data_IF_903074554797
#
_entry.id   IF_903074554797
#
_cell.length_a   1.000
_cell.length_b   1.000
_cell.length_c   1.000
_cell.angle_alpha   90.00
_cell.angle_beta   90.00
_cell.angle_gamma   90.00
#
_symmetry.space_group_name_H-M   'P 1'
#
loop_
_entity.id
_entity.type
_entity.pdbx_description
1 polymer ?
#
# COMPACT_ATOMS: atom_id res chain seq x y z
N UNK A 1 -9.09 4.57 1.41
CA UNK A 1 -10.19 3.94 1.73
C UNK A 1 -10.24 2.86 3.05
N UNK A 2 -8.80 2.21 2.64
CA UNK A 2 -8.45 1.21 3.24
C UNK A 2 -8.06 1.15 4.99
N UNK A 3 -7.31 2.73 4.77
CA UNK A 3 -6.72 2.99 6.31
C UNK A 3 -7.64 3.30 7.00
N UNK A 4 -8.90 4.20 6.19
CA UNK A 4 -10.21 4.33 7.05
C UNK A 4 -10.92 3.01 7.75
N UNK A 5 -10.63 1.89 6.85
CA UNK A 5 -11.63 0.57 7.54
C UNK A 5 -10.71 -0.02 8.60
N UNK A 6 -9.26 0.03 8.62
CA UNK A 6 -8.25 -0.55 9.54
C UNK A 6 -8.78 0.42 10.60
N UNK A 7 -8.35 2.30 10.45
CA UNK A 7 -8.80 2.40 11.49
C UNK A 7 -10.72 2.22 12.61
N UNK A 8 -11.37 2.48 11.52
CA UNK A 8 -12.73 1.85 12.08
C UNK A 8 -12.55 0.87 12.60
N UNK A 9 -11.86 -0.13 12.33
CA UNK A 9 -11.97 -1.69 13.48
C UNK A 9 -10.93 -1.22 14.69
N UNK A 10 -9.78 -0.67 14.23
CA UNK A 10 -9.33 -0.45 16.11
C UNK A 10 -8.87 0.86 16.77
N UNK A 11 -9.28 2.02 15.66
CA UNK A 11 -9.05 3.43 16.85
C UNK A 11 -7.50 4.04 16.76
N UNK A 12 -6.95 3.14 15.91
CA UNK A 12 -5.27 3.20 16.22
C UNK A 12 -4.76 3.42 14.88
N UNK A 13 -3.64 4.71 14.59
CA UNK A 13 -3.06 4.88 13.53
C UNK A 13 -1.31 4.39 13.54
N UNK A 14 -1.05 3.47 14.60
CA UNK A 14 0.43 3.45 15.06
C UNK A 14 0.46 1.48 14.38
N UNK A 15 1.46 1.76 13.39
CA UNK A 15 1.87 0.42 12.86
C UNK A 15 2.03 -1.39 13.78
N UNK A 16 3.03 -0.87 14.87
CA UNK A 16 3.50 -1.62 15.34
C UNK A 16 1.98 -1.68 16.48
N UNK A 17 1.29 -1.10 17.00
CA UNK A 17 0.50 -1.18 18.22
C UNK A 17 -1.12 -1.89 16.90
N UNK A 18 -1.02 -1.58 15.77
CA UNK A 18 -1.89 -2.63 14.79
C UNK A 18 -1.58 -3.72 14.58
N UNK A 19 -0.32 -3.91 14.51
CA UNK A 19 0.12 -5.71 14.00
C UNK A 19 0.17 -6.48 15.96
N UNK A 20 0.15 -5.80 17.05
CA UNK A 20 0.14 -6.60 17.80
C UNK A 20 -1.27 -6.71 18.35
N UNK A 21 -2.43 -5.36 18.42
CA UNK A 21 -3.49 -5.76 18.54
C UNK A 21 -3.74 -6.85 17.51
N UNK A 22 -3.34 -7.04 16.21
CA UNK A 22 -4.26 -8.06 15.46
C UNK A 22 -3.94 -9.38 15.58
N UNK A 23 -2.90 -9.96 16.09
CA UNK A 23 -2.66 -11.15 16.62
C UNK A 23 -3.64 -11.63 17.68
N UNK A 24 -4.24 -10.88 18.99
CA UNK A 24 -5.13 -11.20 19.84
C UNK A 24 -6.64 -10.97 19.71
N UNK A 25 -7.30 -10.13 18.89
CA UNK A 25 -8.18 -9.41 18.70
C UNK A 25 -9.18 -10.28 17.85
N UNK A 26 -10.49 -10.77 18.29
CA UNK A 26 -11.17 -10.82 17.23
C UNK A 26 -11.92 -9.85 15.86
N UNK A 27 -11.20 -9.37 15.11
CA UNK A 27 -11.60 -8.12 14.15
C UNK A 27 -12.56 -8.35 13.37
N UNK A 28 -13.10 -7.28 13.48
CA UNK A 28 -14.57 -7.31 12.35
C UNK A 28 -13.82 -7.71 11.10
N UNK A 29 -14.40 -7.99 10.09
CA UNK A 29 -15.05 -8.22 8.40
C UNK A 29 -14.56 -7.31 7.76
N UNK A 30 -13.98 -6.16 8.44
CA UNK A 30 -13.78 -5.04 7.18
C UNK A 30 -12.68 -4.52 7.36
N UNK A 31 -11.59 -5.14 8.68
CA UNK A 31 -10.46 -4.79 9.00
C UNK A 31 -9.15 -5.38 7.80
N UNK A 32 -9.72 -6.67 7.40
CA UNK A 32 -8.52 -7.25 6.18
C UNK A 32 -9.29 -7.02 5.20
N UNK A 33 -10.60 -6.39 4.52
CA UNK A 33 -10.78 -5.64 3.12
C UNK A 33 -9.98 -4.48 3.52
N UNK A 34 -10.13 -4.08 5.10
CA UNK A 34 -9.08 -2.74 4.54
C UNK A 34 -7.52 -2.79 4.40
N UNK A 35 -7.43 -4.14 5.00
CA UNK A 35 -5.68 -4.11 4.33
C UNK A 35 -5.67 -4.57 2.96
N UNK A 36 -6.39 -5.50 2.02
CA UNK A 36 -6.54 -5.57 0.89
C UNK A 36 -6.51 -4.46 -0.28
N UNK A 37 -6.82 -3.15 0.47
CA UNK A 37 -7.39 -2.00 -0.18
C UNK A 37 -5.92 -0.78 -0.08
N UNK A 38 -5.54 -1.06 0.54
CA UNK A 38 -3.90 -0.37 1.27
C UNK A 38 -3.30 -0.92 0.22
N UNK A 39 -2.94 -2.40 0.03
CA UNK A 39 -1.90 -3.41 -0.30
C UNK A 39 -2.30 -2.59 -2.05
N UNK A 40 -3.80 -2.83 -2.37
CA UNK A 40 -3.98 -2.19 -3.85
C UNK A 40 -3.85 -0.97 -4.31
N UNK A 41 -3.92 0.09 -3.07
CA UNK A 41 -3.33 1.40 -3.43
C UNK A 41 -1.84 1.49 -3.54
N UNK A 42 -0.93 0.95 -3.11
CA UNK A 42 0.44 0.50 -3.37
C UNK A 42 0.48 -0.38 -4.29
N UNK A 43 0.53 -1.34 -4.95
CA UNK A 43 0.21 -1.91 -6.16
C UNK A 43 -0.27 -1.06 -7.30
N UNK A 44 -1.03 0.21 -7.42
CA UNK A 44 -0.77 1.21 -7.84
C UNK A 44 0.47 2.21 -8.34
N UNK A 45 0.58 2.65 -6.99
CA UNK A 45 1.64 3.49 -6.98
C UNK A 45 3.26 2.56 -7.75
N UNK A 46 3.52 1.78 -7.31
CA UNK A 46 4.15 0.26 -8.45
C UNK A 46 3.82 0.39 -9.38
N UNK A 47 2.62 0.88 -10.35
CA UNK A 47 2.40 0.41 -11.65
C UNK A 47 2.16 -1.31 -11.83
N UNK A 48 2.14 -1.78 -11.00
CA UNK A 48 2.18 -3.66 -11.24
C UNK A 48 1.08 -3.74 -12.08
N UNK A 49 0.68 -4.87 -12.39
CA UNK A 49 -0.42 -5.35 -13.09
C UNK A 49 -1.46 -5.84 -11.77
N UNK A 50 -2.46 -5.60 -12.55
CA UNK A 50 -3.32 -4.83 -13.19
C UNK A 50 -3.63 -3.04 -12.90
N UNK A 51 -2.88 -3.04 -12.22
CA UNK A 51 -2.89 -1.23 -11.63
C UNK A 51 -1.97 -0.43 -12.48
N UNK A 52 -1.84 -0.50 -13.47
CA UNK A 52 -0.56 0.26 -14.20
C UNK A 52 -0.86 0.94 -15.47
N UNK A 53 -1.97 1.03 -15.56
CA UNK A 53 -2.95 1.82 -16.70
C UNK A 53 -2.38 3.18 -16.74
N UNK A 54 -2.30 3.82 -15.97
CA UNK A 54 -1.73 5.32 -15.85
C UNK A 54 -0.13 5.30 -16.20
N UNK A 55 0.67 4.38 -15.94
CA UNK A 55 2.18 4.68 -16.38
C UNK A 55 2.50 5.31 -17.63
N UNK A 56 2.16 4.27 -18.98
CA UNK A 56 2.12 4.57 -20.17
C UNK A 56 2.05 6.00 -20.99
N UNK A 57 0.88 6.47 -20.52
CA UNK A 57 0.43 7.37 -21.14
C UNK A 57 1.11 8.43 -20.16
N UNK A 58 1.50 8.55 -19.19
CA UNK A 58 2.23 9.88 -18.22
C UNK A 58 3.31 9.65 -18.63
N UNK A 59 4.19 8.58 -18.67
CA UNK A 59 5.25 8.62 -18.57
C UNK A 59 5.81 9.07 -20.36
N UNK A 60 5.13 9.19 -21.52
CA UNK A 60 4.97 9.59 -22.67
C UNK A 60 4.65 11.22 -22.78
N UNK A 61 3.73 11.38 -21.67
CA UNK A 61 3.24 13.07 -21.74
C UNK A 61 4.08 13.58 -20.90
N UNK A 62 4.82 13.45 -19.97
CA UNK A 62 6.14 14.33 -19.09
C UNK A 62 7.21 14.40 -19.42
N UNK A 63 7.88 15.67 -19.15
CA UNK A 63 9.37 15.70 -19.56
C UNK A 63 10.31 14.00 -19.08
N UNK A 64 11.18 14.66 -20.00
CA UNK A 64 12.11 13.27 -19.66
C UNK A 64 12.85 13.08 -18.21
N UNK A 65 13.20 14.28 -17.42
CA UNK A 65 13.38 14.08 -16.01
C UNK A 65 12.43 13.78 -15.18
N UNK A 66 11.16 14.28 -15.10
CA UNK A 66 10.10 13.86 -14.45
C UNK A 66 9.67 12.29 -14.81
N UNK A 67 9.90 12.02 -15.97
CA UNK A 67 9.61 10.40 -16.34
C UNK A 67 10.93 9.62 -15.61
N UNK A 68 11.88 9.74 -15.71
CA UNK A 68 12.99 9.28 -15.09
C UNK A 68 12.95 9.21 -13.32
N UNK A 69 12.70 10.39 -12.82
CA UNK A 69 12.24 9.87 -11.38
C UNK A 69 11.09 9.31 -11.15
N UNK A 70 9.90 9.49 -11.60
CA UNK A 70 8.77 8.54 -11.66
C UNK A 70 9.07 7.09 -11.85
N UNK A 71 9.73 6.69 -12.74
CA UNK A 71 10.01 5.38 -13.08
C UNK A 71 10.87 4.68 -12.47
N UNK A 72 11.39 5.82 -11.56
CA UNK A 72 12.75 5.12 -10.84
C UNK A 72 13.05 5.38 -9.47
N UNK A 73 12.93 6.62 -9.18
CA UNK A 73 13.38 6.60 -7.31
C UNK A 73 11.54 6.26 -6.72
N UNK A 74 10.61 6.86 -7.54
CA UNK A 74 9.06 6.42 -6.69
C UNK A 74 8.55 5.42 -6.40
N UNK A 75 9.28 4.44 -7.66
CA UNK A 75 8.86 2.96 -7.54
C UNK A 75 10.19 1.98 -6.46
N UNK A 76 11.40 2.67 -6.04
CA UNK A 76 11.76 2.05 -5.04
C UNK A 76 11.59 2.34 -3.94
N UNK A 77 11.12 3.85 -3.31
CA UNK A 77 10.02 3.73 -2.46
C UNK A 77 9.04 2.60 -2.46
N UNK A 78 8.29 3.13 -3.28
CA UNK A 78 6.42 2.36 -3.07
C UNK A 78 7.07 0.97 -2.59
N UNK A 79 8.01 0.41 -3.48
CA UNK A 79 8.68 -0.82 -3.49
C UNK A 79 9.43 -0.91 -1.67
N UNK A 80 9.62 -0.34 -0.97
CA UNK A 80 10.30 -0.61 0.07
C UNK A 80 9.27 -0.49 0.98
N UNK A 81 8.32 0.94 1.18
CA UNK A 81 7.19 0.81 1.74
C UNK A 81 6.03 -0.29 1.60
N UNK A 82 5.93 -1.00 0.66
CA UNK A 82 5.35 -2.04 0.49
C UNK A 82 5.61 -3.39 1.17
N UNK A 83 6.80 -3.54 1.11
CA UNK A 83 7.77 -4.69 1.97
C UNK A 83 7.27 -4.61 3.43
N UNK A 84 7.34 -3.18 3.87
CA UNK A 84 7.81 -2.57 5.51
C UNK A 84 6.05 -2.69 5.72
N UNK A 85 5.02 -2.00 5.16
CA UNK A 85 3.39 -2.21 5.18
C UNK A 85 3.27 -4.10 5.33
N UNK A 86 3.69 -4.87 4.39
CA UNK A 86 3.50 -6.67 4.58
C UNK A 86 3.81 -7.21 5.15
N UNK A 87 5.06 -6.49 5.59
CA UNK A 87 5.95 -7.29 7.03
C UNK A 87 5.26 -7.11 8.36
N UNK A 88 4.49 -5.53 8.34
CA UNK A 88 4.26 -5.78 9.64
C UNK A 88 3.07 -5.61 9.54
N UNK A 89 1.83 -6.37 8.53
CA UNK A 89 0.75 -6.78 9.01
C UNK A 89 0.77 -8.45 8.53
N UNK A 90 1.76 -8.98 9.22
CA UNK A 90 2.38 -10.68 9.10
C UNK A 90 1.18 -11.09 7.34
N UNK A 91 1.47 -10.33 6.17
CA UNK A 91 0.62 -10.88 5.26
C UNK A 91 2.17 -12.06 4.35
N UNK A 92 3.10 -12.27 5.06
CA UNK A 92 4.04 -13.15 4.40
C UNK A 92 4.40 -13.52 5.76
N UNK A 93 4.48 -15.15 5.94
CA UNK A 93 5.18 -15.61 6.87
C UNK A 93 6.48 -15.41 7.07
#
# INVERSE_FOLDING_TARGET
>A
FGICLIYGAMGIFDVVEIHESSLSAELPIWFPIGMVLVVIGMLFKVAAVPFHFWAPDVYEGSPALTTALMSTLAKVIAIATLYKLVSALNLIP
#
